data_IF_081857697558
#
_entry.id   IF_081857697558
#
_cell.length_a   1.000
_cell.length_b   1.000
_cell.length_c   1.000
_cell.angle_alpha   90.00
_cell.angle_beta   90.00
_cell.angle_gamma   90.00
#
_symmetry.space_group_name_H-M   'P 1'
#
loop_
_entity.id
_entity.type
_entity.pdbx_description
1 polymer ?
#
# COMPACT_ATOMS: atom_id res chain seq x y z
N UNK A 1 20.28 39.18 11.20
CA UNK A 1 20.73 37.68 11.59
C UNK A 1 19.92 37.30 12.89
N UNK A 2 18.59 37.22 12.94
CA UNK A 2 18.02 37.54 14.64
C UNK A 2 18.34 35.89 14.98
N UNK A 3 18.93 36.03 16.16
CA UNK A 3 19.29 34.83 17.31
C UNK A 3 17.69 34.23 17.93
N UNK A 4 17.20 35.24 17.69
CA UNK A 4 15.49 35.03 18.47
C UNK A 4 15.02 33.40 17.47
N UNK A 5 14.69 32.51 18.70
CA UNK A 5 13.48 31.52 17.96
C UNK A 5 12.75 31.55 17.28
N UNK A 6 12.71 30.87 15.91
CA UNK A 6 11.22 30.99 14.85
C UNK A 6 11.01 29.69 14.57
N UNK A 7 9.38 29.99 14.54
CA UNK A 7 8.76 28.44 13.91
C UNK A 7 8.30 28.26 12.94
N UNK A 8 8.70 26.80 12.57
CA UNK A 8 8.49 26.36 11.14
C UNK A 8 7.64 25.17 11.06
N UNK A 9 6.99 25.27 10.27
CA UNK A 9 5.68 24.28 10.24
C UNK A 9 6.44 23.45 8.96
N UNK A 10 5.90 21.73 9.38
CA UNK A 10 6.27 20.88 8.59
C UNK A 10 5.21 19.97 8.62
N UNK A 11 4.41 19.93 7.54
CA UNK A 11 5.05 20.75 5.98
C UNK A 11 4.42 22.44 6.12
N UNK A 12 4.92 22.93 5.31
CA UNK A 12 4.72 24.21 4.99
C UNK A 12 2.99 24.88 4.92
N UNK A 13 2.72 23.60 3.74
CA UNK A 13 1.46 23.22 3.65
C UNK A 13 0.49 21.88 3.21
N UNK A 14 -0.53 21.60 4.19
CA UNK A 14 -1.09 20.15 4.40
C UNK A 14 -0.70 19.09 5.11
N UNK A 15 -0.81 17.94 5.29
CA UNK A 15 -0.02 17.06 6.35
C UNK A 15 0.49 16.37 5.77
N UNK A 16 1.70 16.01 6.74
CA UNK A 16 2.40 14.82 6.62
C UNK A 16 1.79 13.39 6.56
N UNK A 17 1.94 12.54 5.44
CA UNK A 17 0.80 11.39 5.45
C UNK A 17 2.20 9.99 5.68
N UNK A 18 1.61 9.13 6.73
CA UNK A 18 2.32 8.30 7.32
C UNK A 18 1.85 6.74 7.21
N UNK A 19 2.22 5.60 7.01
CA UNK A 19 1.32 4.37 7.45
C UNK A 19 2.06 3.90 7.98
N UNK A 20 1.27 3.86 10.05
CA UNK A 20 2.01 2.39 10.73
C UNK A 20 2.03 1.26 10.53
N UNK A 21 2.22 0.43 11.17
CA UNK A 21 2.63 -1.18 11.22
C UNK A 21 1.15 -1.71 10.77
N UNK A 22 0.11 -1.22 11.12
CA UNK A 22 -1.30 -1.23 11.43
C UNK A 22 -2.26 -1.24 10.19
N UNK A 23 -1.58 -1.00 9.28
CA UNK A 23 -2.03 -0.38 7.72
C UNK A 23 -2.59 0.95 8.05
N UNK A 24 -2.63 1.40 9.01
CA UNK A 24 -3.87 3.06 9.09
C UNK A 24 -3.05 4.03 8.70
N UNK A 25 -3.59 4.89 7.91
CA UNK A 25 -2.92 6.06 7.82
C UNK A 25 -3.35 6.98 8.82
N UNK A 26 -1.86 7.84 8.70
CA UNK A 26 -2.42 9.31 9.94
C UNK A 26 -1.58 10.32 9.41
N UNK A 27 -1.81 10.90 9.28
CA UNK A 27 -2.03 12.79 8.73
C UNK A 27 -1.39 13.41 10.26
N UNK A 28 0.27 13.92 10.02
CA UNK A 28 0.09 14.85 10.74
C UNK A 28 0.78 16.23 10.45
N UNK A 29 0.63 16.95 11.46
CA UNK A 29 1.52 18.29 11.15
C UNK A 29 2.37 18.81 11.89
N UNK A 30 3.50 19.00 12.32
CA UNK A 30 4.40 19.43 13.19
C UNK A 30 4.75 20.70 13.50
N UNK A 31 5.55 21.62 14.09
CA UNK A 31 6.04 22.71 14.60
C UNK A 31 7.22 22.58 15.35
N UNK A 32 8.04 22.78 14.22
CA UNK A 32 9.44 22.60 14.68
C UNK A 32 9.90 24.61 15.09
N UNK A 33 10.50 24.68 16.40
CA UNK A 33 11.19 25.58 17.09
C UNK A 33 12.57 25.76 16.79
N UNK A 34 13.25 26.43 16.02
CA UNK A 34 14.50 26.68 15.84
C UNK A 34 15.14 27.97 16.27
N UNK A 35 16.69 27.86 16.24
CA UNK A 35 17.24 29.01 15.93
C UNK A 35 18.71 29.14 15.22
N UNK A 36 18.75 30.19 14.87
CA UNK A 36 19.76 30.70 14.07
C UNK A 36 21.39 30.40 14.44
N UNK A 37 22.01 29.15 13.91
CA UNK A 37 22.93 28.63 14.44
C UNK A 37 23.90 29.59 13.58
N UNK A 38 25.07 30.53 14.07
CA UNK A 38 25.33 31.39 13.41
C UNK A 38 27.09 30.54 13.12
N UNK A 39 27.87 29.67 13.38
CA UNK A 39 28.79 28.99 12.76
C UNK A 39 28.07 28.31 12.07
N UNK A 40 26.98 27.79 11.33
CA UNK A 40 26.84 26.88 10.25
C UNK A 40 26.02 27.65 9.48
N UNK A 41 25.85 28.88 9.64
CA UNK A 41 24.93 30.42 8.83
C UNK A 41 25.91 29.90 6.98
N UNK A 42 27.34 30.13 6.90
CA UNK A 42 27.83 30.41 5.76
C UNK A 42 27.57 28.28 5.65
N UNK A 43 27.28 28.62 4.19
CA UNK A 43 27.39 27.01 3.81
C UNK A 43 26.45 26.61 4.15
N UNK A 44 25.68 26.56 5.39
CA UNK A 44 24.61 25.33 5.71
C UNK A 44 23.27 26.08 4.68
N UNK A 45 22.25 24.53 5.03
CA UNK A 45 21.42 24.12 4.71
C UNK A 45 20.12 25.12 4.83
N UNK A 46 19.36 25.12 3.71
CA UNK A 46 17.91 26.50 4.31
C UNK A 46 16.55 25.88 5.25
N UNK A 47 15.97 26.52 5.35
CA UNK A 47 14.79 25.68 6.12
C UNK A 47 14.04 24.78 5.53
N UNK A 48 14.07 24.91 4.45
CA UNK A 48 13.34 24.32 3.41
C UNK A 48 14.23 22.43 3.51
N UNK A 49 15.63 22.31 3.87
CA UNK A 49 16.18 21.07 4.21
C UNK A 49 15.64 20.71 5.86
N UNK A 50 15.75 21.38 6.36
CA UNK A 50 15.09 21.00 7.93
C UNK A 50 13.52 20.46 8.02
N UNK A 51 13.07 21.70 6.76
CA UNK A 51 11.41 20.96 7.15
C UNK A 51 11.25 19.57 5.97
N UNK A 52 12.08 19.02 5.29
CA UNK A 52 12.62 18.03 4.69
C UNK A 52 12.70 16.99 5.67
N UNK A 53 13.48 17.03 6.48
CA UNK A 53 14.09 16.09 7.40
C UNK A 53 13.26 15.82 8.26
N UNK A 54 12.84 16.81 9.30
CA UNK A 54 11.84 16.60 9.67
C UNK A 54 10.56 16.08 9.82
N UNK A 55 10.32 16.53 8.25
CA UNK A 55 9.11 15.32 7.69
C UNK A 55 9.33 14.10 7.60
N UNK A 56 10.50 13.54 7.17
CA UNK A 56 11.00 12.60 7.26
C UNK A 56 11.57 12.01 8.08
N UNK A 57 11.47 12.44 9.50
CA UNK A 57 11.86 11.87 10.77
C UNK A 57 10.48 11.46 11.50
N UNK A 58 9.35 11.74 11.39
CA UNK A 58 8.16 11.96 11.33
C UNK A 58 7.56 10.83 10.36
N UNK A 59 7.53 10.62 9.39
CA UNK A 59 7.35 9.69 8.51
C UNK A 59 7.63 8.44 8.85
N UNK A 60 8.60 8.33 9.38
CA UNK A 60 9.66 7.37 9.63
C UNK A 60 9.24 6.65 10.86
N UNK A 61 9.20 7.55 12.00
CA UNK A 61 8.56 7.39 13.94
C UNK A 61 7.67 6.72 13.34
N UNK A 62 6.36 7.43 12.79
CA UNK A 62 4.80 6.69 12.64
C UNK A 62 4.93 4.82 11.79
N UNK A 63 5.57 5.19 11.20
CA UNK A 63 6.43 3.89 10.17
C UNK A 63 6.36 2.63 10.82
N UNK A 64 7.21 3.54 12.14
CA UNK A 64 7.94 2.08 12.91
C UNK A 64 7.18 2.09 14.13
N UNK A 65 5.73 2.68 14.84
CA UNK A 65 4.54 2.17 15.15
C UNK A 65 4.09 1.47 14.93
N UNK A 66 3.63 0.41 16.02
CA UNK A 66 2.83 -1.03 15.48
C UNK A 66 1.69 -0.36 15.65
N UNK A 67 0.78 0.05 16.50
CA UNK A 67 -0.59 0.65 16.15
C UNK A 67 -0.58 1.90 16.12
N UNK A 68 -1.33 2.75 15.19
CA UNK A 68 -2.17 4.13 15.18
C UNK A 68 -2.35 4.76 16.58
N UNK A 69 -2.82 3.95 17.29
CA UNK A 69 -3.31 4.17 19.14
C UNK A 69 -1.81 4.53 19.76
N UNK A 70 -1.25 4.32 19.62
CA UNK A 70 0.44 4.21 20.38
C UNK A 70 0.87 5.99 19.83
N UNK A 71 0.63 5.71 18.48
CA UNK A 71 0.84 7.69 17.68
C UNK A 71 0.03 8.33 18.67
N UNK A 72 -1.23 8.31 18.90
CA UNK A 72 -2.17 9.08 19.03
C UNK A 72 -2.06 9.12 20.58
N UNK A 73 -1.47 8.05 21.31
CA UNK A 73 -1.95 8.58 22.44
C UNK A 73 -0.39 8.82 23.32
N UNK A 74 0.93 9.05 22.22
CA UNK A 74 2.31 9.69 22.68
C UNK A 74 2.79 10.11 22.03
N UNK A 75 1.98 11.29 21.03
CA UNK A 75 2.91 11.84 20.01
C UNK A 75 4.51 12.69 20.63
N UNK A 76 4.77 12.75 22.00
CA UNK A 76 6.13 12.51 22.27
C UNK A 76 6.80 12.26 22.35
N UNK A 77 6.37 11.01 22.07
CA UNK A 77 7.99 9.12 22.12
C UNK A 77 8.03 9.98 20.46
N UNK A 78 7.35 10.04 19.43
CA UNK A 78 7.81 10.61 18.29
C UNK A 78 8.66 11.85 18.00
N UNK A 79 8.33 12.95 18.84
CA UNK A 79 8.67 14.33 18.88
C UNK A 79 10.39 13.96 19.36
N UNK A 80 10.29 13.35 20.38
CA UNK A 80 11.83 12.88 21.15
C UNK A 80 12.65 12.08 20.41
N UNK A 81 11.74 10.94 19.54
CA UNK A 81 12.92 9.77 18.46
C UNK A 81 13.72 10.77 17.12
N UNK A 82 12.38 11.88 16.75
CA UNK A 82 13.02 12.82 15.82
C UNK A 82 13.78 13.45 16.34
N UNK A 83 13.86 14.40 17.18
CA UNK A 83 14.83 15.45 18.01
C UNK A 83 15.90 14.97 18.01
N UNK A 84 16.45 13.29 18.85
CA UNK A 84 17.39 12.67 18.91
C UNK A 84 18.17 11.93 17.62
N UNK A 85 17.78 12.66 16.31
CA UNK A 85 18.37 11.74 14.98
C UNK A 85 19.26 13.23 14.70
N UNK A 86 19.45 14.37 15.40
CA UNK A 86 19.96 15.22 15.11
C UNK A 86 19.87 15.93 14.20
N UNK A 87 18.82 15.96 13.12
CA UNK A 87 18.19 16.62 12.40
C UNK A 87 19.15 17.80 11.86
N UNK A 88 19.38 18.72 12.56
CA UNK A 88 19.97 19.88 12.24
C UNK A 88 21.16 20.21 12.04
N UNK A 89 22.06 18.80 11.88
CA UNK A 89 23.21 18.62 11.44
C UNK A 89 23.43 19.22 9.90
N UNK A 90 24.54 20.67 10.12
CA UNK A 90 24.91 20.70 8.41
C UNK A 90 24.05 21.53 7.85
N UNK A 91 22.88 22.06 9.31
CA UNK A 91 22.00 23.26 8.49
C UNK A 91 22.31 24.70 9.34
N UNK A 92 21.91 25.81 8.48
CA UNK A 92 22.10 27.33 9.48
C UNK A 92 21.37 27.07 10.97
N UNK A 93 20.11 26.19 11.05
CA UNK A 93 19.76 26.26 12.13
C UNK A 93 20.24 25.07 13.43
N UNK A 94 19.27 25.61 14.66
CA UNK A 94 19.76 24.56 15.85
C UNK A 94 18.06 23.75 15.98
N UNK A 95 17.62 23.27 16.21
CA UNK A 95 16.09 22.56 16.42
C UNK A 95 16.35 22.35 17.98
N UNK A 96 15.49 23.53 18.57
CA UNK A 96 15.27 23.71 20.17
C UNK A 96 13.88 22.17 20.12
N UNK A 97 13.22 22.60 19.95
CA UNK A 97 12.09 21.65 19.75
C UNK A 97 11.35 21.20 18.50
N UNK A 98 10.29 19.66 18.49
CA UNK A 98 9.65 19.55 17.82
C UNK A 98 8.23 19.24 18.51
N UNK A 99 7.24 20.11 17.94
CA UNK A 99 5.54 19.82 18.95
C UNK A 99 4.74 19.27 17.34
N UNK A 100 4.40 17.94 17.89
CA UNK A 100 3.19 17.50 17.09
C UNK A 100 1.73 17.91 17.34
N UNK A 101 1.66 19.26 16.18
CA UNK A 101 0.61 20.16 16.18
C UNK A 101 -0.81 19.56 16.03
N UNK A 102 -0.96 18.76 14.98
CA UNK A 102 -2.18 18.14 14.60
C UNK A 102 -1.80 16.47 14.12
N UNK A 103 -2.58 15.50 14.25
CA UNK A 103 -2.40 13.97 14.18
C UNK A 103 -3.76 13.44 14.00
N UNK A 104 -4.44 13.54 12.85
CA UNK A 104 -5.43 12.88 12.57
C UNK A 104 -5.11 11.32 11.44
N UNK A 105 -6.56 10.67 11.94
CA UNK A 105 -6.38 8.97 11.46
C UNK A 105 -7.47 9.11 10.02
N UNK A 106 -6.50 8.83 8.60
CA UNK A 106 -7.05 9.17 7.60
C UNK A 106 -7.59 7.35 7.46
N UNK A 107 -7.61 7.18 6.25
CA UNK A 107 -8.06 5.73 5.77
C UNK A 107 -7.35 4.64 6.61
N UNK A 108 -8.00 3.86 6.15
CA UNK A 108 -7.31 2.35 6.34
C UNK A 108 -6.78 1.71 5.05
N UNK A 109 -5.32 2.39 4.85
CA UNK A 109 -5.11 1.36 4.15
C UNK A 109 -4.72 -0.17 3.61
N UNK A 110 -4.38 -0.61 4.60
CA UNK A 110 -4.37 -2.13 4.78
C UNK A 110 -5.74 -2.48 4.47
N UNK A 111 -7.02 -2.50 4.78
CA UNK A 111 -8.10 -2.81 4.22
C UNK A 111 -8.68 -2.81 3.41
N UNK A 112 -8.55 -1.62 2.74
CA UNK A 112 -8.31 -0.97 1.17
C UNK A 112 -7.71 -1.69 0.23
N UNK A 113 -6.64 -2.14 0.92
CA UNK A 113 -5.65 -3.28 -0.22
C UNK A 113 -6.22 -4.80 0.27
N UNK A 114 -6.40 -5.11 1.28
CA UNK A 114 -7.30 -6.38 1.88
C UNK A 114 -8.39 -6.36 0.69
N UNK A 115 -9.53 -5.54 0.62
CA UNK A 115 -10.36 -5.37 -0.74
C UNK A 115 -9.93 -5.62 -2.10
N UNK A 116 -9.35 -5.07 -2.26
CA UNK A 116 -8.51 -4.77 -3.58
C UNK A 116 -8.17 -6.07 -4.08
N UNK A 117 -7.35 -6.85 -3.35
CA UNK A 117 -6.85 -8.60 -3.39
C UNK A 117 -7.64 -9.38 -2.84
N UNK A 118 -8.93 -9.18 -2.06
CA UNK A 118 -10.11 -9.62 -2.54
C UNK A 118 -10.89 -9.86 -4.03
N UNK A 119 -10.96 -8.97 -3.97
CA UNK A 119 -11.99 -9.04 -5.45
C UNK A 119 -10.88 -9.19 -6.68
N UNK A 120 -9.86 -8.82 -6.58
CA UNK A 120 -8.74 -9.51 -7.84
C UNK A 120 -8.41 -10.97 -7.46
N UNK A 121 -9.03 -11.48 -6.78
CA UNK A 121 -8.81 -13.17 -5.62
C UNK A 121 -10.22 -13.42 -6.79
N UNK A 122 -11.24 -12.91 -6.78
CA UNK A 122 -12.90 -13.14 -7.02
C UNK A 122 -12.96 -13.35 -8.27
N UNK A 123 -12.59 -11.96 -9.51
CA UNK A 123 -11.51 -12.04 -10.50
C UNK A 123 -10.86 -13.52 -11.28
N UNK A 124 -9.98 -13.47 -10.64
CA UNK A 124 -8.96 -14.95 -11.15
C UNK A 124 -9.74 -16.27 -10.59
N UNK A 125 -10.51 -16.30 -9.52
CA UNK A 125 -11.91 -17.53 -9.73
C UNK A 125 -12.92 -17.14 -10.69
N UNK A 126 -13.25 -16.87 -10.66
CA UNK A 126 -14.19 -16.38 -12.00
C UNK A 126 -13.64 -16.97 -13.28
N UNK A 127 -12.46 -16.01 -13.70
CA UNK A 127 -11.61 -16.83 -14.90
C UNK A 127 -11.54 -17.88 -15.12
N UNK A 128 -11.36 -18.66 -13.45
CA UNK A 128 -10.72 -20.28 -13.48
C UNK A 128 -12.12 -20.89 -13.67
N UNK A 129 -12.96 -20.58 -13.47
CA UNK A 129 -14.58 -21.31 -13.17
C UNK A 129 -14.77 -21.02 -15.00
N UNK A 130 -14.80 -20.04 -15.39
CA UNK A 130 -15.35 -20.17 -16.99
C UNK A 130 -14.20 -21.01 -17.70
N UNK A 131 -13.05 -20.46 -17.31
CA UNK A 131 -12.09 -21.56 -18.02
C UNK A 131 -12.96 -23.14 -18.27
N UNK A 132 -13.06 -23.38 -16.53
CA UNK A 132 -13.59 -25.07 -16.58
C UNK A 132 -14.76 -25.47 -16.92
N UNK A 133 -15.61 -24.37 -17.23
CA UNK A 133 -16.83 -24.39 -18.01
C UNK A 133 -16.86 -24.44 -19.44
N UNK A 134 -15.83 -23.98 -20.00
CA UNK A 134 -15.46 -23.99 -21.08
C UNK A 134 -15.00 -25.41 -21.70
N UNK A 135 -13.79 -25.94 -20.96
CA UNK A 135 -13.49 -27.29 -20.81
C UNK A 135 -14.14 -28.75 -20.63
N UNK A 136 -15.56 -28.26 -19.48
CA UNK A 136 -16.78 -28.94 -19.79
C UNK A 136 -17.66 -29.15 -20.78
N UNK A 137 -17.82 -28.27 -21.59
CA UNK A 137 -18.41 -27.70 -22.32
C UNK A 137 -17.91 -28.80 -23.95
N UNK A 138 -16.82 -27.99 -23.99
CA UNK A 138 -15.73 -28.68 -24.91
C UNK A 138 -15.71 -30.21 -24.91
N UNK A 139 -15.41 -31.15 -23.48
CA UNK A 139 -15.23 -32.63 -23.24
C UNK A 139 -16.70 -33.25 -23.94
N UNK A 140 -17.91 -32.40 -23.32
CA UNK A 140 -19.49 -32.72 -23.78
C UNK A 140 -19.72 -32.84 -25.49
N UNK A 141 -18.92 -32.02 -25.42
CA UNK A 141 -19.19 -31.79 -27.56
C UNK A 141 -18.55 -33.06 -28.05
N UNK A 142 -17.14 -33.17 -27.79
CA UNK A 142 -16.28 -34.56 -28.17
C UNK A 142 -16.89 -35.40 -27.56
N UNK A 143 -17.27 -35.50 -26.66
CA UNK A 143 -17.88 -37.36 -26.53
C UNK A 143 -19.54 -37.05 -27.07
N UNK A 144 -20.09 -36.20 -27.58
CA UNK A 144 -21.29 -36.36 -28.18
C UNK A 144 -20.79 -36.51 -29.74
N UNK A 145 -19.78 -36.11 -30.10
CA UNK A 145 -19.52 -36.35 -31.88
C UNK A 145 -18.78 -37.66 -31.50
N UNK A 146 -18.28 -38.32 -30.51
CA UNK A 146 -17.96 -39.36 -30.56
C UNK A 146 -18.88 -40.72 -30.47
N UNK A 147 -20.17 -40.88 -29.55
CA UNK A 147 -21.44 -41.35 -29.21
C UNK A 147 -21.97 -41.40 -30.89
N UNK A 148 -22.21 -40.19 -31.86
CA UNK A 148 -22.60 -40.57 -32.74
C UNK A 148 -21.89 -40.69 -34.28
N UNK A 149 -20.31 -40.64 -34.27
CA UNK A 149 -19.63 -41.88 -34.32
C UNK A 149 -19.80 -43.33 -34.24
N UNK A 150 -19.65 -43.65 -33.25
CA UNK A 150 -19.71 -45.18 -33.13
C UNK A 150 -21.94 -45.75 -33.29
N UNK A 151 -22.03 -44.43 -33.01
CA UNK A 151 -23.81 -44.71 -33.71
C UNK A 151 -23.43 -45.48 -35.26
N UNK A 152 -22.77 -44.52 -35.79
CA UNK A 152 -23.22 -44.79 -37.16
C UNK A 152 -21.69 -46.01 -37.90
N UNK A 153 -21.51 -46.24 -36.80
CA UNK A 153 -20.71 -47.40 -36.95
C UNK A 153 -21.56 -48.87 -36.96
N UNK A 154 -22.22 -48.62 -35.47
CA UNK A 154 -22.99 -49.95 -35.45
C UNK A 154 -24.12 -50.04 -36.45
N UNK A 155 -24.69 -48.95 -37.14
CA UNK A 155 -25.67 -48.84 -38.06
C UNK A 155 -25.24 -49.37 -39.14
N UNK A 156 -23.78 -49.44 -39.64
CA UNK A 156 -23.08 -50.05 -41.07
C UNK A 156 -23.06 -51.58 -40.41
N UNK A 157 -22.60 -51.92 -39.30
CA UNK A 157 -22.49 -53.30 -38.57
C UNK A 157 -24.16 -53.80 -38.66
N UNK A 158 -24.81 -53.20 -38.52
CA UNK A 158 -26.39 -53.55 -38.10
C UNK A 158 -26.75 -53.96 -40.69
N UNK A 159 -26.86 -53.08 -40.97
CA UNK A 159 -26.81 -52.89 -42.25
C UNK A 159 -26.32 -54.31 -42.91
N UNK A 160 -24.52 -54.48 -42.89
CA UNK A 160 -23.92 -55.56 -43.32
C UNK A 160 -24.49 -56.67 -42.76
N UNK A 161 -25.15 -57.33 -41.44
CA UNK A 161 -25.54 -58.18 -40.91
C UNK A 161 -27.02 -58.73 -41.89
N UNK A 162 -27.98 -58.18 -42.24
CA UNK A 162 -29.14 -58.71 -42.91
C UNK A 162 -28.36 -58.93 -44.44
N UNK A 163 -27.28 -58.66 -45.16
CA UNK A 163 -26.76 -59.03 -45.74
C UNK A 163 -26.10 -60.27 -46.08
N UNK A 164 -25.52 -60.40 -44.94
CA UNK A 164 -24.47 -61.84 -44.67
C UNK A 164 -25.70 -63.18 -44.47
N UNK A 165 -26.98 -62.99 -43.59
CA UNK A 165 -27.57 -63.61 -43.52
C UNK A 165 -28.52 -63.90 -44.73
N UNK A 166 -28.67 -63.28 -45.41
CA UNK A 166 -29.58 -63.56 -47.16
C UNK A 166 -28.37 -64.58 -47.61
N UNK A 167 -27.87 -64.41 -47.65
CA UNK A 167 -26.71 -65.59 -48.44
C UNK A 167 -26.73 -67.05 -47.27
#
# INVERSE_FOLDING_TARGET
>A
TSVYPKVINAPVEGYLCAVAKDGIELKARARVTVRTNIPGLVGGATDDTIIARVGEGIVSAIGSATTYSDVLENPDSISKSVLNKGLDSGTAFEILSIDIADLDVGKNIGASLQADQAEADLRVAQAKAETRRAMAVAEEQEMQARVQEMKAKVVEAEAEVPKAMSQ
#
